data_IF_412602934725
#
_entry.id   IF_412602934725
#
_cell.length_a   1.000
_cell.length_b   1.000
_cell.length_c   1.000
_cell.angle_alpha   90.00
_cell.angle_beta   90.00
_cell.angle_gamma   90.00
#
_symmetry.space_group_name_H-M   'P 1'
#
loop_
_entity.id
_entity.type
_entity.pdbx_description
1 polymer ?
#
# COMPACT_ATOMS: atom_id res chain seq x y z
N UNK A 1 49.83 -17.43 26.99
CA UNK A 1 48.49 -16.78 27.57
C UNK A 1 47.92 -16.70 25.89
N UNK A 2 46.74 -17.57 25.89
CA UNK A 2 45.91 -17.46 24.68
C UNK A 2 44.87 -16.94 25.68
N UNK A 3 43.77 -16.12 24.88
CA UNK A 3 42.45 -15.64 24.78
C UNK A 3 42.14 -14.70 23.88
N UNK A 4 41.78 -15.17 22.94
CA UNK A 4 40.60 -15.09 22.59
C UNK A 4 39.86 -13.51 21.67
N UNK A 5 39.56 -14.02 20.54
CA UNK A 5 39.05 -13.24 19.52
C UNK A 5 37.82 -12.59 20.36
N UNK A 6 37.04 -11.26 19.88
CA UNK A 6 35.64 -11.18 19.35
C UNK A 6 35.67 -9.68 17.71
N UNK A 7 36.10 -10.60 16.84
CA UNK A 7 35.06 -9.55 15.99
C UNK A 7 33.83 -9.18 16.46
N UNK A 8 33.30 -7.41 16.09
CA UNK A 8 31.78 -7.05 15.74
C UNK A 8 31.91 -6.19 14.93
N UNK A 9 31.78 -6.49 13.76
CA UNK A 9 31.07 -5.75 12.51
C UNK A 9 29.71 -6.16 12.49
N UNK A 10 28.57 -5.01 12.70
CA UNK A 10 27.66 -5.74 12.71
C UNK A 10 27.03 -4.70 11.74
N UNK A 11 27.10 -4.38 10.47
CA UNK A 11 26.26 -4.89 9.20
C UNK A 11 25.07 -3.29 8.97
N UNK A 12 25.59 -3.00 7.91
CA UNK A 12 24.85 -1.94 7.29
C UNK A 12 23.35 -2.49 7.20
N UNK A 13 22.83 -0.86 7.48
CA UNK A 13 20.97 -1.53 7.40
C UNK A 13 21.04 -0.90 5.53
N UNK A 14 20.52 -2.28 5.12
CA UNK A 14 19.83 -2.37 3.56
C UNK A 14 19.19 -1.71 4.07
N UNK A 15 18.62 -0.34 3.02
CA UNK A 15 17.43 -0.02 2.68
C UNK A 15 16.71 -1.28 1.61
N UNK A 16 16.23 -1.78 1.85
CA UNK A 16 15.44 -2.66 0.98
C UNK A 16 13.82 -1.93 0.78
N UNK A 17 14.63 -1.14 -0.39
CA UNK A 17 13.36 -0.25 -1.37
C UNK A 17 12.79 -1.68 -2.40
N UNK A 18 11.88 -2.08 -2.00
CA UNK A 18 10.95 -3.03 -2.99
C UNK A 18 10.36 -1.86 -3.98
N UNK A 19 11.21 -1.86 -4.65
CA UNK A 19 10.36 -1.44 -5.90
C UNK A 19 9.36 -2.45 -6.71
N UNK A 20 8.19 -2.13 -6.10
CA UNK A 20 6.70 -2.81 -6.72
C UNK A 20 6.92 -2.35 -8.57
N UNK A 21 7.62 -3.39 -9.01
CA UNK A 21 7.20 -2.96 -10.92
C UNK A 21 5.83 -3.40 -10.74
N UNK A 22 5.25 -2.72 -10.47
CA UNK A 22 3.81 -2.16 -11.16
C UNK A 22 3.87 -1.97 -12.88
N UNK A 23 3.90 -2.85 -13.52
CA UNK A 23 4.07 -2.31 -15.20
C UNK A 23 1.98 -2.55 -15.32
N UNK A 24 1.79 -1.27 -15.32
CA UNK A 24 0.69 -0.79 -15.88
C UNK A 24 0.24 0.63 -15.37
N UNK A 25 0.68 1.69 -16.34
CA UNK A 25 0.53 3.07 -16.40
C UNK A 25 -0.66 3.67 -16.49
N UNK A 26 -1.52 2.50 -15.89
CA UNK A 26 -3.10 2.96 -16.53
C UNK A 26 -3.83 4.02 -15.55
N UNK A 27 -5.22 3.99 -15.83
CA UNK A 27 -6.24 4.70 -15.14
C UNK A 27 -6.78 4.66 -13.75
N UNK A 28 -6.74 3.14 -13.77
CA UNK A 28 -6.69 2.44 -12.71
C UNK A 28 -5.52 1.76 -11.92
N UNK A 29 -5.24 2.57 -10.73
CA UNK A 29 -4.33 2.18 -9.63
C UNK A 29 -4.31 2.08 -8.40
N UNK A 30 -3.11 1.67 -7.65
CA UNK A 30 -3.37 2.20 -6.40
C UNK A 30 -1.52 1.95 -5.96
N UNK A 31 -1.19 2.85 -5.09
CA UNK A 31 0.07 2.65 -4.36
C UNK A 31 0.16 3.34 -2.63
N UNK A 32 0.66 3.25 -2.05
CA UNK A 32 1.31 2.90 -1.14
C UNK A 32 2.70 3.71 -0.65
N UNK A 33 2.53 4.82 0.59
CA UNK A 33 3.87 5.35 0.79
C UNK A 33 4.17 5.48 2.23
N UNK A 34 5.42 5.49 2.94
CA UNK A 34 5.44 6.05 4.33
C UNK A 34 6.31 7.34 4.57
N UNK A 35 5.23 8.34 5.60
CA UNK A 35 5.79 9.35 5.41
C UNK A 35 5.97 9.54 6.79
N UNK A 36 6.78 10.71 7.54
CA UNK A 36 7.24 10.58 8.88
C UNK A 36 8.35 9.84 9.29
N UNK A 37 9.10 9.36 7.88
CA UNK A 37 10.56 8.31 8.37
C UNK A 37 9.78 7.22 8.74
N UNK A 38 8.93 6.46 8.33
CA UNK A 38 8.38 5.15 8.45
C UNK A 38 6.89 5.65 9.48
N UNK A 39 6.89 6.47 10.21
CA UNK A 39 5.58 6.57 11.24
C UNK A 39 4.42 6.67 10.94
N UNK A 40 4.23 6.99 9.79
CA UNK A 40 2.80 6.97 9.10
C UNK A 40 2.88 6.34 7.69
N UNK A 41 2.13 5.81 7.23
CA UNK A 41 1.39 4.73 6.22
C UNK A 41 0.43 5.38 5.38
N UNK A 42 0.43 6.04 4.19
CA UNK A 42 -0.57 6.78 2.89
C UNK A 42 -0.44 5.82 2.24
N UNK A 43 -2.11 6.08 1.59
CA UNK A 43 -2.51 5.05 0.54
C UNK A 43 -3.26 5.75 -0.10
N UNK A 44 -3.51 5.34 -1.91
CA UNK A 44 -3.85 6.29 -2.74
C UNK A 44 -4.67 5.33 -3.44
N UNK A 45 -6.07 5.14 -3.77
CA UNK A 45 -6.24 4.69 -5.13
C UNK A 45 -7.56 5.50 -6.02
N UNK A 46 -7.22 5.71 -7.19
CA UNK A 46 -7.53 5.73 -8.66
C UNK A 46 -8.85 5.34 -9.24
N UNK A 47 -9.84 5.44 -9.45
CA UNK A 47 -10.28 4.79 -10.66
C UNK A 47 -10.87 5.88 -11.86
N UNK A 48 -10.72 5.11 -13.24
CA UNK A 48 -11.66 5.67 -14.43
C UNK A 48 -12.20 4.72 -15.37
N UNK A 49 -13.42 4.61 -14.90
CA UNK A 49 -14.34 3.55 -15.60
C UNK A 49 -14.33 3.27 -16.87
N UNK A 50 -13.78 4.34 -17.57
CA UNK A 50 -13.80 4.34 -19.33
C UNK A 50 -12.62 4.23 -19.99
N UNK A 51 -11.97 3.84 -18.90
CA UNK A 51 -10.37 3.28 -19.56
C UNK A 51 -10.54 2.09 -19.68
N UNK A 52 -10.47 1.48 -20.55
CA UNK A 52 -10.37 -0.28 -20.65
C UNK A 52 -9.37 -0.85 -20.59
N UNK A 53 -9.08 -1.25 -18.81
CA UNK A 53 -8.50 -2.37 -18.32
C UNK A 53 -7.83 -3.67 -18.94
N UNK A 54 -7.59 -3.70 -19.76
CA UNK A 54 -7.24 -5.33 -20.46
C UNK A 54 -8.56 -5.86 -20.23
N UNK A 55 -9.73 -5.32 -21.19
CA UNK A 55 -10.65 -5.64 -21.59
C UNK A 55 -11.85 -5.61 -20.77
N UNK A 56 -11.53 -4.89 -19.40
CA UNK A 56 -12.38 -4.36 -18.23
C UNK A 56 -12.26 -3.12 -17.70
N UNK A 57 -13.41 -2.67 -16.86
CA UNK A 57 -13.84 -1.41 -16.81
C UNK A 57 -14.05 -1.32 -15.41
N UNK A 58 -13.07 -0.33 -14.45
CA UNK A 58 -13.26 -0.71 -12.82
C UNK A 58 -14.40 0.43 -12.55
N UNK A 59 -15.68 -0.43 -11.52
CA UNK A 59 -16.39 0.15 -11.39
C UNK A 59 -16.45 1.16 -9.59
N UNK A 60 -15.34 0.59 -9.00
CA UNK A 60 -14.80 0.99 -7.72
C UNK A 60 -14.04 0.52 -7.14
N UNK A 61 -12.80 1.79 -6.65
CA UNK A 61 -11.90 0.93 -6.10
C UNK A 61 -12.00 0.85 -4.68
N UNK A 62 -11.00 -0.28 -3.78
CA UNK A 62 -10.81 0.22 -2.32
C UNK A 62 -9.51 -0.17 -2.16
N UNK A 63 -8.74 0.31 -1.27
CA UNK A 63 -7.71 0.21 -0.83
C UNK A 63 -7.28 -0.27 1.26
N UNK A 64 -7.01 -0.73 1.74
CA UNK A 64 -7.56 -1.17 3.12
C UNK A 64 -5.81 -1.25 3.80
N UNK A 65 -5.48 -0.45 5.12
CA UNK A 65 -4.44 -1.43 5.60
C UNK A 65 -4.59 -2.05 7.18
N UNK A 66 -3.47 -3.24 6.67
CA UNK A 66 -3.72 -4.01 8.44
C UNK A 66 -2.28 -4.18 9.31
N UNK A 67 -2.76 -4.41 10.57
CA UNK A 67 -1.63 -4.75 10.95
C UNK A 67 -2.18 -5.59 11.81
N UNK A 68 -0.91 -7.22 12.35
CA UNK A 68 -1.47 -7.51 13.69
C UNK A 68 -1.14 -7.71 14.51
N UNK A 69 -0.40 -6.54 15.18
CA UNK A 69 0.32 -5.63 16.38
C UNK A 69 0.84 -4.76 16.76
N UNK A 70 0.70 -4.03 17.94
CA UNK A 70 1.19 -3.05 18.28
C UNK A 70 0.38 -1.68 17.11
N UNK A 71 -0.23 -0.87 17.91
CA UNK A 71 -1.50 -1.62 18.17
C UNK A 71 -2.13 -2.14 16.84
N UNK A 72 -3.00 -3.40 16.97
CA UNK A 72 -3.74 -4.32 15.89
C UNK A 72 -4.57 -3.00 15.38
N UNK A 73 -4.38 -2.76 13.91
CA UNK A 73 -4.97 -1.90 12.97
C UNK A 73 -5.36 -2.96 11.51
N UNK A 74 -6.81 -2.11 11.95
CA UNK A 74 -7.66 -3.07 10.25
C UNK A 74 -8.69 -1.96 10.26
N UNK A 75 -8.69 -1.38 8.81
CA UNK A 75 -9.38 0.00 8.44
C UNK A 75 -10.85 -0.50 7.47
N UNK A 76 -10.98 -2.01 7.39
CA UNK A 76 -11.88 -2.91 6.17
C UNK A 76 -11.24 -1.86 5.22
N UNK A 77 -12.38 -2.48 4.23
CA UNK A 77 -12.55 -2.00 2.47
C UNK A 77 -12.46 -0.43 2.49
N UNK A 78 -12.08 0.64 2.26
CA UNK A 78 -12.13 1.82 2.06
C UNK A 78 -11.98 2.26 0.46
N UNK A 79 -13.52 2.77 0.30
CA UNK A 79 -13.54 2.26 -1.65
C UNK A 79 -13.90 4.18 -1.92
N UNK A 80 -13.57 4.31 -3.65
CA UNK A 80 -13.62 5.45 -3.79
C UNK A 80 -15.18 6.10 -4.19
N UNK A 81 -15.50 6.69 -4.29
CA UNK A 81 -17.00 6.99 -4.75
C UNK A 81 -17.49 5.51 -5.75
N UNK A 82 -18.66 5.31 -6.11
CA UNK A 82 -18.98 4.32 -7.65
C UNK A 82 -19.31 4.39 -8.68
N UNK A 83 -18.63 4.19 -9.86
CA UNK A 83 -18.98 4.80 -10.99
C UNK A 83 -20.51 3.94 -11.12
N UNK A 84 -20.74 5.06 -12.32
CA UNK A 84 -22.46 4.06 -12.92
C UNK A 84 -22.49 4.07 -13.83
N UNK A 85 -21.84 3.89 -15.01
CA UNK A 85 -21.51 3.13 -15.93
C UNK A 85 -19.89 2.91 -16.60
N UNK A 86 -19.73 1.91 -17.39
CA UNK A 86 -18.35 1.20 -17.82
C UNK A 86 -17.98 2.50 -18.66
N UNK A 87 -18.46 3.73 -19.07
CA UNK A 87 -18.46 4.89 -20.21
C UNK A 87 -18.16 6.29 -19.51
N UNK A 88 -18.02 5.91 -18.10
CA UNK A 88 -17.81 7.26 -16.90
C UNK A 88 -16.16 7.55 -17.35
N UNK A 89 -16.22 8.50 -17.75
CA UNK A 89 -14.62 8.94 -17.39
C UNK A 89 -14.08 9.99 -16.27
N UNK A 90 -15.12 9.99 -15.57
CA UNK A 90 -15.05 10.66 -14.39
C UNK A 90 -13.51 9.72 -13.69
N UNK A 91 -12.71 10.58 -13.27
CA UNK A 91 -11.77 9.89 -12.50
C UNK A 91 -12.41 10.26 -10.66
N UNK A 92 -11.80 8.77 -10.31
CA UNK A 92 -12.76 8.43 -8.56
C UNK A 92 -11.33 7.89 -7.70
N UNK A 93 -11.26 9.04 -6.88
CA UNK A 93 -9.66 8.76 -5.98
C UNK A 93 -10.40 8.59 -4.34
N UNK A 94 -9.18 8.08 -3.56
CA UNK A 94 -9.78 8.14 -2.37
C UNK A 94 -7.45 7.93 -1.97
N UNK A 95 -7.75 8.61 -0.83
CA UNK A 95 -6.68 8.91 0.04
C UNK A 95 -6.73 8.43 1.25
N UNK A 96 -6.25 7.90 2.31
CA UNK A 96 -6.19 7.75 3.58
C UNK A 96 -4.82 7.79 4.32
N UNK A 97 -4.64 7.66 5.46
CA UNK A 97 -3.42 7.49 6.15
C UNK A 97 -3.86 6.63 7.68
N UNK A 98 -2.72 6.17 8.35
CA UNK A 98 -2.59 5.49 9.32
C UNK A 98 -1.11 5.08 10.09
N UNK A 99 -1.35 5.54 11.12
CA UNK A 99 0.05 5.44 11.80
C UNK A 99 0.16 4.14 11.99
N UNK A 100 2.12 3.84 12.05
CA UNK A 100 2.56 2.86 12.44
C UNK A 100 2.76 2.44 13.43
N UNK A 101 3.33 1.26 13.34
CA UNK A 101 3.60 0.39 14.67
C UNK A 101 5.18 1.24 15.03
N UNK A 102 5.61 1.55 16.57
CA UNK A 102 7.13 1.85 16.57
C UNK A 102 7.63 0.65 16.88
N UNK A 103 6.86 -0.22 16.82
CA UNK A 103 7.97 -1.41 17.04
C UNK A 103 8.14 -2.37 16.01
N UNK A 104 8.98 -3.22 15.93
CA UNK A 104 10.12 -3.76 14.58
C UNK A 104 9.76 -5.02 14.70
N UNK A 105 9.54 -5.25 13.43
CA UNK A 105 8.95 -7.27 12.80
C UNK A 105 7.76 -7.11 12.11
N UNK A 106 7.66 -8.51 11.50
CA UNK A 106 6.51 -8.57 10.63
C UNK A 106 5.22 -8.22 11.22
N UNK A 107 4.93 -8.81 12.43
CA UNK A 107 3.87 -9.02 13.15
C UNK A 107 2.65 -7.07 13.34
N UNK A 108 4.09 -6.49 13.60
CA UNK A 108 3.72 -4.86 13.78
C UNK A 108 4.01 -3.89 12.35
N UNK A 109 4.66 -4.49 11.35
CA UNK A 109 4.11 -4.19 9.74
C UNK A 109 2.93 -3.51 9.47
N UNK A 110 2.45 -2.68 9.30
CA UNK A 110 1.75 -2.15 8.57
C UNK A 110 1.52 -2.32 6.63
N UNK A 111 0.96 -3.01 6.54
CA UNK A 111 0.62 -4.22 4.94
C UNK A 111 -0.77 -2.79 4.37
N UNK A 112 -0.38 -3.04 3.10
CA UNK A 112 -1.21 -2.08 2.21
C UNK A 112 -2.13 -3.45 1.29
N UNK A 113 -3.13 -3.07 1.07
CA UNK A 113 -4.02 -3.94 -0.11
C UNK A 113 -4.86 -3.07 -0.74
N UNK A 114 -4.98 -3.47 -2.41
CA UNK A 114 -5.77 -2.87 -2.94
C UNK A 114 -6.04 -3.71 -3.43
N UNK A 115 -7.52 -3.21 -4.14
CA UNK A 115 -8.43 -4.07 -5.17
C UNK A 115 -9.59 -3.05 -6.23
N UNK A 116 -10.02 -3.75 -7.64
CA UNK A 116 -11.06 -3.24 -7.85
C UNK A 116 -12.71 -3.99 -8.54
N UNK A 117 -13.22 -3.23 -8.08
CA UNK A 117 -14.54 -3.86 -8.37
C UNK A 117 -14.89 -3.59 -9.88
N UNK A 118 -14.43 -4.70 -10.63
CA UNK A 118 -14.89 -4.88 -12.17
C UNK A 118 -16.22 -4.38 -12.33
N UNK A 119 -16.75 -4.31 -13.71
CA UNK A 119 -18.27 -5.28 -14.15
C UNK A 119 -18.32 -5.74 -14.72
#
# INVERSE_FOLDING_TARGET
MQKKLLSGIIAIGIAFVITITVLAGGMNYAYAWETLGGARWNGYIQIQACYNDNGNHAKQGYHRFTRQAGPPLDTGRMYTSQATSPQDCTIRSRQDSVWDSPLWGDQYTTRYFYDFVWW
#
